data_IF_484994593846
#
_entry.id   IF_484994593846
#
_cell.length_a   1.000
_cell.length_b   1.000
_cell.length_c   1.000
_cell.angle_alpha   90.00
_cell.angle_beta   90.00
_cell.angle_gamma   90.00
#
_symmetry.space_group_name_H-M   'P 1'
#
loop_
_entity.id
_entity.type
_entity.pdbx_description
1 polymer ?
#
# COMPACT_ATOMS: atom_id res chain seq x y z
N UNK A 1 53.88 -20.92 -19.10
CA UNK A 1 53.06 -21.74 -19.86
C UNK A 1 51.85 -20.87 -20.49
N UNK A 2 51.65 -19.68 -19.65
CA UNK A 2 50.62 -18.70 -20.19
C UNK A 2 50.21 -17.91 -21.51
N UNK A 3 51.27 -17.92 -22.42
CA UNK A 3 51.06 -17.11 -23.64
C UNK A 3 50.92 -18.38 -24.59
N UNK A 4 50.65 -19.87 -24.68
CA UNK A 4 50.21 -21.04 -25.27
C UNK A 4 48.94 -21.14 -25.79
N UNK A 5 48.23 -21.14 -24.60
CA UNK A 5 46.07 -21.38 -24.64
C UNK A 5 45.99 -20.14 -25.04
N UNK A 6 46.20 -18.81 -24.71
CA UNK A 6 46.12 -17.08 -25.94
C UNK A 6 45.98 -17.85 -27.17
N UNK A 7 47.10 -18.42 -28.03
CA UNK A 7 46.80 -18.56 -29.01
C UNK A 7 45.76 -19.57 -29.67
N UNK A 8 45.86 -20.66 -28.91
CA UNK A 8 44.60 -21.81 -28.58
C UNK A 8 42.80 -21.30 -28.78
N UNK A 9 42.61 -20.55 -28.31
CA UNK A 9 41.49 -19.65 -28.03
C UNK A 9 41.64 -18.70 -28.81
N UNK A 10 42.48 -18.00 -29.26
CA UNK A 10 42.50 -17.06 -30.67
C UNK A 10 42.17 -17.67 -31.54
N UNK A 11 42.60 -18.73 -31.97
CA UNK A 11 41.95 -19.69 -33.04
C UNK A 11 40.94 -20.26 -33.02
N UNK A 12 40.33 -20.70 -31.76
CA UNK A 12 39.06 -21.10 -31.65
C UNK A 12 37.86 -19.60 -31.66
N UNK A 13 38.08 -19.32 -31.25
CA UNK A 13 37.45 -17.90 -31.53
C UNK A 13 37.08 -17.50 -33.25
N UNK A 14 38.65 -17.61 -34.09
CA UNK A 14 38.64 -17.00 -35.41
C UNK A 14 38.02 -17.98 -35.76
N UNK A 15 38.00 -19.43 -35.89
CA UNK A 15 36.88 -20.79 -36.41
C UNK A 15 35.38 -20.36 -35.90
N UNK A 16 34.68 -20.05 -34.89
CA UNK A 16 33.94 -19.80 -34.54
C UNK A 16 33.13 -17.97 -35.49
N UNK A 17 34.10 -17.61 -36.26
CA UNK A 17 33.75 -16.56 -36.97
C UNK A 17 33.47 -16.72 -38.18
N UNK A 18 31.53 -16.99 -38.17
CA UNK A 18 31.27 -17.90 -39.27
C UNK A 18 30.87 -16.61 -40.53
N UNK A 19 31.32 -15.67 -40.83
CA UNK A 19 31.22 -14.68 -41.54
C UNK A 19 32.29 -13.98 -42.28
N UNK A 20 32.81 -14.24 -43.65
CA UNK A 20 34.10 -13.79 -44.27
C UNK A 20 34.06 -12.25 -44.00
N UNK A 21 35.29 -11.73 -43.38
CA UNK A 21 35.67 -10.63 -43.64
C UNK A 21 36.08 -10.31 -44.83
N UNK A 22 35.76 -8.80 -45.08
CA UNK A 22 35.84 -7.67 -45.93
C UNK A 22 37.16 -7.71 -46.27
N UNK A 23 37.40 -7.43 -47.36
CA UNK A 23 39.09 -6.80 -47.55
C UNK A 23 39.06 -5.43 -47.10
N UNK A 24 40.05 -5.13 -45.88
CA UNK A 24 40.35 -3.96 -45.90
C UNK A 24 40.55 -2.69 -46.76
N UNK A 25 40.56 -3.21 -48.02
CA UNK A 25 40.46 -2.31 -48.59
C UNK A 25 38.90 -1.19 -48.90
N UNK A 26 37.98 -1.95 -47.94
CA UNK A 26 36.58 -1.20 -48.38
C UNK A 26 36.13 -0.90 -47.14
N UNK A 27 37.00 -0.94 -45.83
CA UNK A 27 36.59 -0.53 -44.66
C UNK A 27 36.98 0.94 -44.69
N UNK A 28 36.39 1.47 -44.61
CA UNK A 28 36.45 3.48 -43.98
C UNK A 28 36.34 3.67 -42.32
N UNK A 29 37.67 3.10 -41.98
CA UNK A 29 37.79 3.59 -41.06
C UNK A 29 37.38 5.25 -40.41
N UNK A 30 36.20 5.39 -40.09
CA UNK A 30 35.68 7.15 -39.82
C UNK A 30 36.20 7.30 -38.10
N UNK A 31 37.13 8.38 -37.72
CA UNK A 31 36.94 8.50 -35.96
C UNK A 31 36.15 8.64 -35.32
N UNK A 32 35.01 9.54 -36.15
CA UNK A 32 33.67 9.93 -35.88
C UNK A 32 32.75 9.08 -35.73
N UNK A 33 32.52 7.76 -36.43
CA UNK A 33 31.83 6.65 -36.18
C UNK A 33 32.27 5.84 -35.10
N UNK A 34 33.23 5.51 -34.41
CA UNK A 34 33.65 4.55 -33.38
C UNK A 34 33.23 5.27 -32.30
N UNK A 35 33.18 6.64 -32.42
CA UNK A 35 32.56 7.27 -30.48
C UNK A 35 30.89 7.12 -31.06
N UNK A 36 30.75 7.33 -31.74
CA UNK A 36 28.99 6.98 -31.71
C UNK A 36 28.42 5.70 -31.72
N UNK A 37 29.35 4.71 -31.87
CA UNK A 37 28.54 3.52 -31.64
C UNK A 37 29.35 3.28 -30.35
N UNK A 38 30.19 3.99 -29.53
CA UNK A 38 30.56 3.74 -27.83
C UNK A 38 29.24 4.42 -27.08
N UNK A 39 28.83 5.49 -28.03
CA UNK A 39 27.99 6.07 -26.87
C UNK A 39 26.59 5.33 -27.25
N UNK A 40 26.04 4.26 -28.74
CA UNK A 40 25.29 3.71 -28.52
C UNK A 40 24.99 2.49 -27.69
N UNK A 41 26.23 1.87 -27.55
CA UNK A 41 26.01 0.98 -26.85
C UNK A 41 26.19 1.16 -25.56
N UNK A 42 26.75 2.21 -24.67
CA UNK A 42 26.70 2.32 -23.32
C UNK A 42 25.37 2.78 -23.11
N UNK A 43 24.69 3.87 -24.27
CA UNK A 43 23.19 4.24 -24.00
C UNK A 43 22.27 2.72 -23.76
N UNK A 44 22.89 1.90 -24.58
CA UNK A 44 21.85 0.81 -24.68
C UNK A 44 21.94 -0.05 -23.54
N UNK A 45 22.74 -0.25 -22.74
CA UNK A 45 23.51 -0.90 -21.85
C UNK A 45 22.35 -0.23 -20.46
N UNK A 46 22.21 1.35 -20.41
CA UNK A 46 21.99 1.61 -19.80
C UNK A 46 21.02 1.61 -19.58
N UNK A 47 19.60 1.70 -20.64
CA UNK A 47 18.12 1.50 -20.54
C UNK A 47 17.99 0.14 -20.45
N UNK A 48 18.90 -0.59 -20.74
CA UNK A 48 18.34 -2.39 -20.55
C UNK A 48 18.15 -2.40 -19.27
N UNK A 49 19.70 -1.85 -18.32
CA UNK A 49 19.40 -2.35 -16.78
C UNK A 49 18.42 -1.89 -16.35
N UNK A 50 17.77 -0.66 -16.78
CA UNK A 50 17.06 0.42 -16.27
C UNK A 50 15.35 -0.42 -16.40
N UNK A 51 15.24 -0.91 -17.95
CA UNK A 51 13.88 -1.91 -18.01
C UNK A 51 14.71 -3.05 -17.49
N UNK A 52 15.36 -3.50 -17.04
CA UNK A 52 15.23 -4.88 -16.29
C UNK A 52 15.25 -4.40 -14.43
N UNK A 53 15.44 -3.51 -13.86
CA UNK A 53 15.11 -3.03 -13.15
C UNK A 53 13.45 -3.04 -12.56
N UNK A 54 12.90 -2.62 -13.85
CA UNK A 54 11.69 -1.57 -13.65
C UNK A 54 11.14 -3.60 -14.15
N UNK A 55 11.25 -4.30 -14.25
CA UNK A 55 10.79 -5.82 -14.85
C UNK A 55 10.86 -6.61 -13.52
N UNK A 56 11.83 -6.06 -12.41
CA UNK A 56 12.09 -6.59 -10.90
C UNK A 56 10.89 -6.13 -10.00
N UNK A 57 10.43 -4.75 -10.38
CA UNK A 57 9.50 -4.06 -9.59
C UNK A 57 8.15 -4.85 -10.02
N UNK A 58 7.39 -4.77 -8.93
CA UNK A 58 6.13 -5.28 -8.67
C UNK A 58 5.17 -4.10 -8.47
N UNK A 59 4.11 -3.61 -9.19
CA UNK A 59 2.85 -2.70 -9.13
C UNK A 59 1.60 -3.29 -8.39
N UNK A 60 0.47 -2.40 -8.04
CA UNK A 60 -0.50 -2.53 -7.25
C UNK A 60 -1.92 -2.23 -8.37
N UNK A 61 -2.40 -2.95 -8.06
CA UNK A 61 -4.06 -2.73 -9.46
C UNK A 61 -4.74 -2.90 -8.46
N UNK A 62 -5.77 -1.88 -8.53
CA UNK A 62 -6.91 -1.57 -8.11
C UNK A 62 -8.35 -1.71 -8.95
N UNK A 63 -8.57 -2.76 -8.57
CA UNK A 63 -10.28 -3.44 -9.17
C UNK A 63 -11.10 -2.99 -8.57
N UNK A 64 -12.21 -2.05 -8.91
CA UNK A 64 -13.66 -1.71 -8.40
C UNK A 64 -14.85 -2.56 -8.85
N UNK A 65 -15.21 -3.31 -7.70
CA UNK A 65 -16.19 -4.20 -8.21
C UNK A 65 -17.62 -3.78 -7.00
N UNK A 66 -18.01 -4.03 -7.45
CA UNK A 66 -19.99 -4.12 -6.28
C UNK A 66 -19.61 -5.40 -5.33
N UNK A 67 -19.40 -5.11 -4.14
CA UNK A 67 -19.67 -6.17 -3.04
C UNK A 67 -21.18 -6.75 -3.03
N UNK A 68 -21.00 -8.04 -3.25
CA UNK A 68 -21.69 -8.95 -3.72
C UNK A 68 -22.44 -9.86 -2.87
N UNK A 69 -21.70 -9.96 -1.64
CA UNK A 69 -21.05 -11.22 -0.40
C UNK A 69 -22.22 -10.20 0.63
N UNK A 70 -23.43 -10.94 1.07
CA UNK A 70 -23.92 -10.51 2.27
C UNK A 70 -23.31 -10.89 3.44
N UNK A 71 -22.67 -11.58 3.93
CA UNK A 71 -21.90 -12.18 5.03
C UNK A 71 -21.65 -11.26 6.13
N UNK A 72 -21.64 -11.51 7.46
CA UNK A 72 -21.43 -10.76 8.36
C UNK A 72 -20.28 -10.84 8.85
N UNK A 73 -19.44 -9.43 8.95
CA UNK A 73 -18.45 -8.84 8.66
C UNK A 73 -17.37 -9.00 10.40
N UNK A 74 -16.05 -9.45 10.52
CA UNK A 74 -15.96 -9.28 11.76
C UNK A 74 -15.58 -7.73 12.12
N UNK A 75 -15.91 -7.21 13.32
CA UNK A 75 -15.30 -6.27 13.79
C UNK A 75 -14.31 -6.64 15.25
N UNK A 76 -12.98 -6.07 14.53
CA UNK A 76 -12.09 -6.56 15.49
C UNK A 76 -11.56 -5.26 16.15
N UNK A 77 -11.53 -5.20 17.77
CA UNK A 77 -10.98 -3.90 18.58
C UNK A 77 -10.35 -3.94 19.63
N UNK A 78 -8.88 -3.23 19.70
CA UNK A 78 -8.59 -3.41 20.88
C UNK A 78 -8.54 -1.98 21.32
N UNK A 79 -9.03 -1.69 22.95
CA UNK A 79 -9.58 0.21 23.77
C UNK A 79 -8.75 -0.50 24.76
N UNK A 80 -8.30 0.85 25.40
CA UNK A 80 -8.52 1.17 26.46
C UNK A 80 -8.74 2.19 27.31
N UNK A 81 -9.62 1.88 28.20
CA UNK A 81 -10.91 2.81 28.47
C UNK A 81 -10.27 3.56 30.63
N UNK A 82 -9.64 4.64 30.44
CA UNK A 82 -10.35 4.48 32.20
C UNK A 82 -11.18 4.73 32.92
N UNK A 83 -11.72 3.34 32.89
CA UNK A 83 -13.10 3.09 33.78
C UNK A 83 -12.79 1.68 33.98
N UNK A 84 -13.39 1.29 35.35
CA UNK A 84 -13.26 -0.05 36.40
C UNK A 84 -14.01 -1.08 35.66
N UNK A 85 -13.28 -2.08 34.80
CA UNK A 85 -14.01 -3.19 33.85
C UNK A 85 -15.17 -4.45 34.24
N UNK A 86 -15.42 -3.76 35.41
CA UNK A 86 -17.01 -4.15 35.82
C UNK A 86 -18.05 -3.19 35.42
N UNK A 87 -17.66 -2.21 35.57
CA UNK A 87 -18.86 -0.90 35.58
C UNK A 87 -18.79 -0.74 33.13
N UNK A 88 -18.34 -1.37 32.87
CA UNK A 88 -18.27 -1.10 31.13
C UNK A 88 -19.07 -2.38 30.60
N UNK A 89 -20.00 -1.56 29.73
CA UNK A 89 -20.59 -2.16 28.80
C UNK A 89 -20.45 -1.81 26.98
N UNK A 90 -20.02 -2.63 26.27
CA UNK A 90 -19.77 -2.39 24.42
C UNK A 90 -20.85 -2.86 24.03
N UNK A 91 -21.89 -2.07 22.78
CA UNK A 91 -22.45 -3.01 22.24
C UNK A 91 -23.05 -2.62 21.07
N UNK A 92 -23.56 -2.97 19.98
CA UNK A 92 -23.98 -2.89 18.54
C UNK A 92 -25.06 -2.86 17.98
N UNK A 93 -25.66 -1.45 17.66
CA UNK A 93 -26.94 -1.54 17.21
C UNK A 93 -26.93 -1.31 16.19
N UNK A 94 -27.52 -2.03 14.85
CA UNK A 94 -27.44 -2.18 13.18
C UNK A 94 -28.57 -1.25 13.20
N UNK A 95 -28.77 -0.86 11.91
CA UNK A 95 -30.14 -0.29 11.20
C UNK A 95 -31.49 -1.15 11.20
N UNK A 96 -30.92 -2.82 10.97
CA UNK A 96 -32.23 -3.69 11.37
C UNK A 96 -32.41 -3.43 12.75
N UNK A 97 -32.31 -3.10 13.82
CA UNK A 97 -32.62 -3.12 14.96
C UNK A 97 -32.19 -4.23 15.76
N UNK A 98 -31.26 -4.91 15.16
CA UNK A 98 -30.88 -6.40 16.25
C UNK A 98 -29.78 -5.94 16.37
N UNK A 99 -29.89 -6.18 17.93
CA UNK A 99 -28.82 -6.32 19.00
C UNK A 99 -28.08 -7.65 18.47
N UNK A 100 -26.77 -7.02 18.55
CA UNK A 100 -25.37 -7.96 18.49
C UNK A 100 -24.67 -7.61 19.71
N UNK A 101 -25.59 -8.22 21.03
CA UNK A 101 -24.73 -8.56 22.19
C UNK A 101 -23.42 -8.73 22.12
N UNK A 102 -22.88 -7.52 23.06
CA UNK A 102 -21.10 -8.19 22.89
C UNK A 102 -20.86 -9.52 23.93
N UNK A 103 -21.66 -9.85 24.51
CA UNK A 103 -20.71 -11.02 26.03
C UNK A 103 -20.62 -12.38 25.16
N UNK A 104 -20.61 -12.23 24.12
CA UNK A 104 -19.32 -13.88 23.81
C UNK A 104 -18.35 -13.41 22.99
N UNK A 105 -18.39 -12.00 22.32
CA UNK A 105 -16.83 -11.89 21.35
C UNK A 105 -15.80 -10.91 22.16
N UNK A 106 -16.42 -10.12 23.21
CA UNK A 106 -15.44 -8.86 23.83
C UNK A 106 -14.92 -9.48 25.35
N UNK A 107 -13.47 -9.99 25.39
CA UNK A 107 -12.84 -9.81 26.38
C UNK A 107 -12.49 -8.45 27.36
N UNK A 108 -12.76 -8.13 28.34
CA UNK A 108 -12.91 -7.24 29.42
C UNK A 108 -11.38 -7.74 30.27
N UNK A 109 -10.27 -6.76 30.24
CA UNK A 109 -9.32 -7.29 31.16
C UNK A 109 -8.83 -6.19 31.77
N UNK A 110 -8.52 -6.16 33.14
CA UNK A 110 -7.51 -4.65 33.52
C UNK A 110 -6.40 -4.74 33.21
N UNK A 111 -6.04 -3.26 32.90
CA UNK A 111 -5.12 -2.80 32.47
C UNK A 111 -4.24 -1.00 33.38
N UNK A 112 -3.26 -0.94 32.38
CA UNK A 112 -2.87 0.19 32.71
C UNK A 112 -3.24 1.36 31.76
N UNK A 113 -3.86 2.40 31.83
CA UNK A 113 -3.90 3.27 30.74
C UNK A 113 -2.63 4.39 30.31
N UNK A 114 -1.97 4.53 31.39
CA UNK A 114 -0.18 5.05 30.75
C UNK A 114 0.58 4.45 30.25
N UNK A 115 1.53 4.21 29.29
CA UNK A 115 1.95 3.74 28.65
C UNK A 115 3.39 3.71 28.84
N UNK A 116 4.45 2.69 28.39
CA UNK A 116 5.53 2.67 28.51
C UNK A 116 6.44 3.48 27.62
N UNK A 117 7.92 4.04 28.31
CA UNK A 117 8.08 4.70 27.16
C UNK A 117 8.39 4.14 25.73
N UNK A 118 8.54 2.72 25.64
CA UNK A 118 9.03 1.78 23.97
C UNK A 118 7.49 2.35 23.26
N UNK A 119 6.39 2.38 24.13
CA UNK A 119 5.13 2.05 23.62
C UNK A 119 4.61 3.49 23.00
N UNK A 120 5.39 4.83 24.29
CA UNK A 120 4.56 5.85 23.67
C UNK A 120 5.58 6.51 22.51
N UNK A 121 6.83 5.70 22.53
CA UNK A 121 8.07 6.11 21.21
C UNK A 121 7.43 5.48 19.82
N UNK A 122 6.67 4.25 20.00
CA UNK A 122 5.51 3.54 18.51
C UNK A 122 4.30 4.42 18.70
N UNK A 123 4.06 5.17 19.45
CA UNK A 123 2.33 5.36 19.19
C UNK A 123 2.84 6.75 18.51
N UNK A 124 4.22 7.30 18.86
CA UNK A 124 4.20 8.74 18.28
C UNK A 124 4.67 8.94 16.61
N UNK A 125 5.15 7.50 16.43
CA UNK A 125 6.11 6.89 15.13
C UNK A 125 4.22 6.81 14.42
N UNK A 126 3.62 6.00 14.80
CA UNK A 126 2.25 5.27 14.22
C UNK A 126 1.19 6.86 14.10
N UNK A 127 1.41 7.96 15.02
CA UNK A 127 0.49 9.26 14.73
C UNK A 127 1.23 9.83 13.79
N UNK A 128 2.73 9.62 13.03
CA UNK A 128 3.39 10.68 12.75
C UNK A 128 3.20 10.07 10.74
N UNK A 129 3.28 8.92 11.15
CA UNK A 129 2.96 8.03 9.80
C UNK A 129 1.52 8.37 9.46
N UNK A 130 0.00 8.69 10.36
CA UNK A 130 -1.20 8.51 9.97
C UNK A 130 -1.19 10.32 9.36
N UNK A 131 -0.42 10.71 10.13
CA UNK A 131 -0.88 12.32 9.72
C UNK A 131 -0.21 12.67 7.84
N UNK A 132 1.21 12.02 7.83
CA UNK A 132 1.37 12.02 6.69
C UNK A 132 0.81 10.99 5.11
N UNK A 133 0.16 9.97 5.81
CA UNK A 133 -0.55 9.36 4.65
C UNK A 133 -2.54 10.26 4.94
N UNK A 134 -2.72 10.98 5.52
CA UNK A 134 -3.56 11.73 5.29
C UNK A 134 -3.49 12.67 4.25
N UNK A 135 -2.36 13.85 4.06
CA UNK A 135 -1.92 14.94 3.19
C UNK A 135 -1.35 13.90 1.69
N UNK A 136 -0.78 12.50 1.73
CA UNK A 136 -0.26 12.31 0.80
C UNK A 136 -1.05 11.26 0.18
N UNK A 137 -1.97 11.22 -0.64
CA UNK A 137 -2.55 9.88 -0.78
C UNK A 137 -2.07 8.86 -1.51
N UNK A 138 -0.52 9.31 -2.58
CA UNK A 138 0.14 9.00 -2.94
C UNK A 138 1.32 7.81 -2.55
N UNK A 139 1.17 7.57 -1.26
CA UNK A 139 2.06 7.25 -0.41
C UNK A 139 1.01 5.74 0.24
N UNK A 140 0.13 5.58 -0.16
CA UNK A 140 -0.79 4.57 -0.29
C UNK A 140 0.01 3.57 -0.32
N UNK A 141 0.35 3.32 -1.67
CA UNK A 141 0.80 2.10 -2.80
C UNK A 141 2.30 1.72 -1.84
N UNK A 142 3.30 2.52 -1.90
CA UNK A 142 4.78 2.51 -0.96
C UNK A 142 4.58 2.23 0.64
N UNK A 143 3.69 2.41 1.09
CA UNK A 143 3.37 2.00 2.34
C UNK A 143 2.36 0.37 2.45
N UNK A 144 1.49 0.49 1.56
CA UNK A 144 0.97 -1.12 1.36
C UNK A 144 1.84 -2.02 0.89
N UNK A 145 2.80 -2.13 0.10
CA UNK A 145 4.27 -2.62 -0.45
C UNK A 145 5.14 -2.91 0.89
N UNK A 146 5.36 -1.83 1.65
CA UNK A 146 5.97 -1.72 2.84
C UNK A 146 5.69 -2.80 3.93
N UNK A 147 3.96 -2.50 4.26
CA UNK A 147 2.65 -3.18 5.20
C UNK A 147 3.35 -4.74 4.90
N UNK A 148 3.03 -5.15 3.87
CA UNK A 148 3.07 -6.38 3.47
C UNK A 148 4.59 -7.04 3.56
N UNK A 149 5.81 -6.34 3.96
CA UNK A 149 7.13 -6.90 4.21
C UNK A 149 6.85 -6.39 5.75
N UNK A 150 6.30 -5.69 6.28
CA UNK A 150 7.11 -5.43 7.88
C UNK A 150 5.93 -6.49 8.92
N UNK A 151 6.62 -7.15 9.81
CA UNK A 151 6.31 -7.50 11.17
C UNK A 151 5.06 -6.96 11.50
N UNK A 152 4.15 -6.59 11.55
CA UNK A 152 3.18 -6.66 12.70
C UNK A 152 3.34 -4.45 13.11
N UNK A 153 1.82 -4.16 13.02
CA UNK A 153 1.61 -2.64 13.25
C UNK A 153 1.20 -2.80 14.71
N UNK A 154 0.80 -3.82 15.25
CA UNK A 154 0.42 -4.41 16.55
C UNK A 154 0.78 -3.22 17.94
N UNK A 155 0.69 -2.86 19.04
CA UNK A 155 1.44 -2.11 20.14
C UNK A 155 2.40 -3.06 20.87
N UNK A 156 3.48 -2.87 20.90
CA UNK A 156 4.33 -3.76 21.39
C UNK A 156 4.23 -4.06 22.99
N UNK A 157 4.46 -5.25 23.33
CA UNK A 157 4.38 -5.78 24.59
C UNK A 157 4.77 -4.27 25.23
N UNK A 158 4.26 -4.52 26.82
CA UNK A 158 4.87 -3.75 28.06
C UNK A 158 6.05 -4.36 28.96
N UNK A 159 6.73 -3.61 28.81
CA UNK A 159 8.23 -4.04 29.02
C UNK A 159 8.33 -3.73 30.16
N UNK A 160 7.97 -3.41 30.93
CA UNK A 160 8.31 -2.93 32.43
C UNK A 160 6.65 -3.44 33.60
N UNK A 161 7.13 -4.38 34.39
CA UNK A 161 6.50 -4.75 35.69
C UNK A 161 5.64 -3.15 36.42
N UNK A 162 4.93 -3.00 35.85
CA UNK A 162 4.30 -2.08 36.70
C UNK A 162 3.74 -2.05 37.94
N UNK A 163 4.26 -1.61 39.12
CA UNK A 163 3.99 -2.16 40.17
C UNK A 163 2.33 -1.14 40.66
N UNK A 164 1.98 -0.26 39.63
CA UNK A 164 0.51 0.04 40.15
C UNK A 164 -0.37 -0.36 39.92
N UNK A 165 -1.69 -0.36 40.67
CA UNK A 165 -2.59 -0.96 40.69
C UNK A 165 -3.71 -0.88 39.16
N UNK A 166 -4.08 -1.86 38.50
CA UNK A 166 -5.03 -1.14 37.12
C UNK A 166 -6.28 -0.08 37.31
N UNK A 167 -5.45 0.76 36.60
CA UNK A 167 -6.70 2.01 36.71
C UNK A 167 -7.51 2.24 35.30
N UNK A 168 -7.47 1.15 34.31
CA UNK A 168 -8.55 1.02 33.18
C UNK A 168 -8.97 -0.38 32.83
N UNK A 169 -10.02 -0.47 32.24
CA UNK A 169 -10.08 -2.22 31.27
C UNK A 169 -9.94 -1.67 29.83
N UNK A 170 -8.96 -2.58 29.45
CA UNK A 170 -8.90 -3.22 28.19
C UNK A 170 -9.80 -4.22 27.70
N UNK A 171 -10.72 -3.72 26.75
CA UNK A 171 -11.54 -4.34 25.44
C UNK A 171 -10.69 -5.04 24.43
N UNK A 172 -10.64 -6.30 24.51
CA UNK A 172 -10.06 -6.62 22.97
C UNK A 172 -11.23 -8.16 22.88
N UNK A 173 -11.29 -8.09 21.11
CA UNK A 173 -12.19 -8.97 20.84
C UNK A 173 -12.72 -8.44 19.58
N UNK A 174 -13.23 -9.40 19.43
CA UNK A 174 -14.30 -9.97 17.86
C UNK A 174 -15.37 -9.64 17.81
N UNK A 175 -16.07 -8.99 17.22
CA UNK A 175 -17.72 -8.81 17.10
C UNK A 175 -18.22 -9.28 15.50
N UNK A 176 -19.39 -10.20 15.35
CA UNK A 176 -19.30 -10.30 13.96
C UNK A 176 -20.83 -9.14 13.78
N UNK A 177 -20.63 -8.41 13.06
CA UNK A 177 -21.97 -7.58 12.38
C UNK A 177 -22.68 -7.74 11.18
N UNK A 178 -23.59 -7.04 11.19
CA UNK A 178 -24.26 -6.85 9.31
C UNK A 178 -23.40 -5.77 8.72
N UNK A 179 -23.41 -6.27 7.26
CA UNK A 179 -22.63 -5.21 6.71
C UNK A 179 -23.67 -4.22 5.99
N UNK A 180 -24.39 -3.58 6.86
CA UNK A 180 -24.75 -2.46 7.02
C UNK A 180 -24.30 -1.19 7.82
N UNK A 181 -25.00 -0.02 7.86
CA UNK A 181 -24.85 1.17 9.16
C UNK A 181 -25.04 0.84 10.16
N UNK A 182 -24.35 0.67 11.24
CA UNK A 182 -24.38 0.65 12.61
C UNK A 182 -24.03 1.57 13.78
N UNK A 183 -23.96 1.34 14.44
CA UNK A 183 -23.49 2.28 15.99
C UNK A 183 -23.20 1.10 16.80
N UNK A 184 -21.88 1.11 17.20
CA UNK A 184 -21.20 0.34 18.05
C UNK A 184 -20.25 1.57 19.15
N UNK A 185 -21.18 0.92 20.06
CA UNK A 185 -20.82 2.12 21.30
C UNK A 185 -20.37 1.62 22.73
N UNK A 186 -19.79 2.42 23.47
CA UNK A 186 -19.31 1.45 24.89
C UNK A 186 -20.35 2.78 25.88
N UNK A 187 -20.30 2.27 26.76
CA UNK A 187 -21.18 3.52 28.01
C UNK A 187 -20.86 2.63 29.30
N UNK A 188 -21.46 3.01 30.46
CA UNK A 188 -21.49 2.68 31.71
C UNK A 188 -22.85 1.55 31.90
N UNK A 189 -22.25 0.23 32.78
CA UNK A 189 -22.92 -0.75 32.41
C UNK A 189 -23.32 -1.76 31.31
N UNK A 190 -23.69 -3.00 31.94
CA UNK A 190 -23.89 -3.80 30.73
C UNK A 190 -25.44 -3.56 30.51
N UNK A 191 -25.02 -3.78 29.21
CA UNK A 191 -26.67 -3.86 28.26
C UNK A 191 -27.51 -4.43 29.00
N UNK A 192 -28.75 -4.53 28.85
CA UNK A 192 -29.90 -4.88 29.01
C UNK A 192 -31.36 -4.91 27.89
N UNK A 193 -31.45 -6.34 27.11
CA UNK A 193 -31.92 -6.10 25.95
C UNK A 193 -33.88 -5.62 26.51
N UNK A 194 -34.16 -4.61 25.65
CA UNK A 194 -35.42 -4.49 26.18
C UNK A 194 -36.61 -4.13 24.94
N UNK A 195 -37.45 -4.35 24.94
CA UNK A 195 -38.64 -4.68 23.44
C UNK A 195 -38.35 -3.47 22.84
N UNK A 196 -37.53 -2.70 23.25
CA UNK A 196 -37.88 -1.00 21.82
C UNK A 196 -36.67 -0.46 22.31
N UNK A 197 -35.46 -1.19 22.25
CA UNK A 197 -34.49 -1.11 22.14
C UNK A 197 -33.24 -1.51 23.46
N UNK A 198 -31.79 -0.99 24.29
CA UNK A 198 -31.55 -1.63 24.92
C UNK A 198 -31.27 -0.42 26.07
N UNK A 199 -31.11 -1.09 26.97
CA UNK A 199 -31.03 -0.44 28.51
C UNK A 199 -29.46 -0.17 28.94
N UNK A 200 -28.57 0.72 29.12
CA UNK A 200 -27.60 -0.05 29.88
C UNK A 200 -28.00 0.74 31.45
N UNK A 201 -27.61 -0.13 32.36
CA UNK A 201 -27.56 -0.11 34.08
C UNK A 201 -26.97 0.69 34.40
N UNK A 202 -26.55 2.21 33.84
CA UNK A 202 -25.82 3.25 34.45
C UNK A 202 -26.26 3.80 35.61
N UNK A 203 -27.87 3.34 36.10
CA UNK A 203 -28.42 4.02 37.49
C UNK A 203 -27.44 3.27 38.92
N UNK A 204 -27.01 2.67 38.63
CA UNK A 204 -26.44 1.63 39.66
C UNK A 204 -24.93 2.02 40.10
N UNK A 205 -24.41 3.11 39.07
CA UNK A 205 -23.04 3.33 39.32
C UNK A 205 -22.93 4.97 39.24
N UNK A 206 -22.03 5.15 40.65
CA UNK A 206 -21.78 6.85 40.81
C UNK A 206 -21.49 7.60 39.17
N UNK A 207 -22.27 8.45 39.53
CA UNK A 207 -21.91 9.81 37.94
C UNK A 207 -20.75 10.55 38.33
N UNK A 208 -19.94 10.40 39.38
CA UNK A 208 -18.69 10.78 39.76
C UNK A 208 -17.29 10.02 39.35
N UNK A 209 -17.97 8.89 39.00
CA UNK A 209 -16.34 7.24 38.82
C UNK A 209 -16.44 7.18 36.93
N UNK A 210 -17.31 8.21 35.96
CA UNK A 210 -17.43 8.31 34.76
C UNK A 210 -15.72 8.82 34.25
N UNK A 211 -14.96 8.03 33.42
CA UNK A 211 -14.11 9.00 32.91
C UNK A 211 -14.15 8.45 31.21
N UNK A 212 -15.04 8.78 30.37
CA UNK A 212 -14.35 8.06 29.40
C UNK A 212 -13.34 8.57 27.97
N UNK A 213 -11.98 9.04 29.09
CA UNK A 213 -10.50 9.36 28.22
C UNK A 213 -10.39 7.55 27.87
N UNK A 214 -10.18 7.34 26.28
CA UNK A 214 -9.57 6.12 25.93
C UNK A 214 -8.68 6.43 25.05
N UNK A 215 -7.91 4.91 24.79
CA UNK A 215 -7.18 5.11 23.53
C UNK A 215 -7.88 3.91 22.79
N UNK A 216 -7.51 4.17 21.52
CA UNK A 216 -7.94 3.08 20.50
C UNK A 216 -6.34 2.05 19.86
N UNK A 217 -6.34 1.02 20.58
CA UNK A 217 -5.21 0.42 20.32
C UNK A 217 -5.41 -0.12 18.64
N UNK A 218 -6.33 -0.44 18.65
CA UNK A 218 -6.52 -1.44 16.96
C UNK A 218 -8.33 -1.06 16.86
N UNK A 219 -8.94 -0.73 15.42
CA UNK A 219 -9.72 -0.86 15.25
C UNK A 219 -9.74 -1.12 13.57
N UNK A 220 -10.26 -2.61 13.26
CA UNK A 220 -10.44 -2.65 12.09
C UNK A 220 -11.77 -3.43 11.51
N UNK A 221 -12.58 -4.01 10.31
CA UNK A 221 -13.62 -4.30 10.16
C UNK A 221 -12.83 -5.49 8.88
N UNK A 222 -13.15 -7.26 9.46
CA UNK A 222 -13.03 -7.77 8.57
C UNK A 222 -11.61 -8.80 8.79
N UNK A 223 -11.30 -8.93 8.33
CA UNK A 223 -9.97 -10.12 8.17
C UNK A 223 -8.76 -9.15 8.71
N UNK A 224 -8.27 -9.84 9.69
CA UNK A 224 -6.73 -9.11 10.38
C UNK A 224 -5.57 -9.22 9.31
N UNK A 225 -5.48 -8.12 7.85
CA UNK A 225 -4.77 -8.22 7.50
C UNK A 225 -3.11 -7.80 7.95
N UNK A 226 -1.86 -7.86 8.16
CA UNK A 226 -0.56 -7.79 8.84
C UNK A 226 -0.05 -6.28 8.06
N UNK A 227 0.28 -5.54 8.55
CA UNK A 227 1.00 -4.19 7.90
C UNK A 227 -0.21 -3.23 7.54
N UNK A 228 -1.18 -3.47 7.67
CA UNK A 228 -2.29 -2.21 7.52
C UNK A 228 -2.49 -1.64 8.45
N UNK A 229 -2.15 0.12 8.55
CA UNK A 229 -2.78 0.78 10.00
C UNK A 229 -4.05 1.54 9.42
N UNK A 230 -5.32 0.93 10.70
CA UNK A 230 -5.78 1.61 10.22
C UNK A 230 -6.35 3.28 11.00
N UNK A 231 -6.98 4.06 10.33
CA UNK A 231 -7.11 5.56 10.37
C UNK A 231 -7.29 5.66 11.82
N UNK A 232 -7.84 4.70 12.81
CA UNK A 232 -8.13 5.09 14.27
C UNK A 232 -7.14 4.32 15.12
N UNK A 233 -5.90 3.95 14.53
CA UNK A 233 -5.11 2.98 15.89
C UNK A 233 -4.24 4.17 16.43
N UNK A 234 -3.99 3.77 17.54
CA UNK A 234 -3.20 4.56 18.14
C UNK A 234 -3.79 5.84 18.70
N UNK A 235 -4.90 5.99 18.24
CA UNK A 235 -5.76 7.34 18.77
C UNK A 235 -6.09 7.54 20.26
N UNK A 236 -5.64 8.32 20.72
CA UNK A 236 -5.74 8.85 21.98
C UNK A 236 -6.69 10.11 22.23
N UNK A 237 -8.07 10.36 23.30
CA UNK A 237 -8.63 10.93 24.23
C UNK A 237 -8.99 11.06 25.25
N UNK A 238 -8.54 12.50 25.59
CA UNK A 238 -8.47 12.44 26.88
C UNK A 238 -9.76 13.76 26.96
N UNK A 239 -11.04 12.71 28.17
CA UNK A 239 -11.77 13.33 28.69
C UNK A 239 -11.71 14.99 29.22
N UNK A 240 -12.26 16.05 29.15
CA UNK A 240 -11.63 17.13 29.78
C UNK A 240 -12.69 17.37 30.84
N UNK A 241 -13.88 17.06 30.87
CA UNK A 241 -15.04 17.20 32.04
C UNK A 241 -15.43 15.91 32.45
N UNK A 242 -14.46 14.51 32.36
CA UNK A 242 -14.64 13.10 32.59
C UNK A 242 -15.85 12.74 32.66
N UNK A 243 -17.07 13.91 32.43
CA UNK A 243 -18.42 13.05 32.57
C UNK A 243 -18.96 12.77 31.06
N UNK A 244 -18.91 13.31 29.97
CA UNK A 244 -19.42 12.89 28.43
C UNK A 244 -18.52 13.03 27.26
N UNK A 245 -18.35 12.40 26.41
CA UNK A 245 -17.26 12.34 25.24
C UNK A 245 -18.25 11.47 23.59
N UNK A 246 -19.21 11.99 23.42
CA UNK A 246 -19.59 11.43 22.39
C UNK A 246 -18.26 11.37 21.05
N UNK A 247 -18.12 10.47 20.95
CA UNK A 247 -17.22 10.71 19.50
C UNK A 247 -18.19 10.30 18.03
N UNK A 248 -18.38 11.00 17.04
CA UNK A 248 -18.99 9.98 16.18
C UNK A 248 -17.95 10.01 14.93
N UNK A 249 -17.53 8.56 14.87
CA UNK A 249 -16.77 8.37 13.87
C UNK A 249 -17.47 8.04 12.55
N UNK A 250 -17.21 8.85 11.61
CA UNK A 250 -17.98 8.62 10.14
C UNK A 250 -16.88 8.44 9.07
N UNK A 251 -17.32 8.06 7.87
CA UNK A 251 -16.56 7.64 6.32
C UNK A 251 -15.31 8.88 6.37
N UNK A 252 -16.18 10.14 6.64
CA UNK A 252 -14.86 11.32 6.92
C UNK A 252 -14.41 11.39 8.51
N UNK A 253 -13.13 10.99 8.48
CA UNK A 253 -12.82 10.68 10.11
C UNK A 253 -12.51 12.04 10.70
N UNK A 254 -13.53 12.43 11.37
CA UNK A 254 -13.77 13.66 12.07
C UNK A 254 -14.26 13.23 13.75
N UNK A 255 -13.64 12.94 14.41
CA UNK A 255 -14.01 12.80 16.14
C UNK A 255 -14.73 14.20 16.74
N UNK A 256 -15.98 14.35 16.26
CA UNK A 256 -16.51 15.20 16.19
C UNK A 256 -17.45 15.24 18.43
N UNK A 257 -16.68 16.09 19.36
CA UNK A 257 -17.03 15.55 20.60
C UNK A 257 -18.08 17.01 20.66
N UNK A 258 -19.00 16.04 21.68
CA UNK A 258 -20.32 16.98 22.09
C UNK A 258 -20.42 16.67 23.85
N UNK A 259 -20.49 17.78 24.44
CA UNK A 259 -20.66 17.77 25.60
C UNK A 259 -22.14 18.03 25.87
N UNK A 260 -22.73 17.10 26.86
CA UNK A 260 -23.74 16.92 27.15
C UNK A 260 -24.02 17.42 28.73
N UNK A 261 -25.05 18.84 28.62
CA UNK A 261 -25.40 19.25 29.56
C UNK A 261 -26.98 19.12 30.06
N UNK A 262 -27.37 18.43 31.10
CA UNK A 262 -28.72 18.50 31.34
C UNK A 262 -29.25 19.75 31.59
N UNK A 263 -28.06 20.82 32.33
CA UNK A 263 -29.05 22.04 32.80
C UNK A 263 -29.13 22.84 31.65
N UNK A 264 -28.97 22.56 30.11
CA UNK A 264 -28.47 23.23 29.14
C UNK A 264 -29.97 22.58 28.20
N UNK A 265 -30.29 21.67 28.55
CA UNK A 265 -31.25 21.02 28.07
C UNK A 265 -30.87 20.34 27.13
N UNK A 266 -29.48 19.38 27.35
CA UNK A 266 -28.98 18.47 26.26
C UNK A 266 -29.13 17.03 27.45
N UNK A 267 -29.80 16.39 26.47
CA UNK A 267 -30.42 14.30 26.86
C UNK A 267 -29.73 14.20 26.19
N UNK A 268 -28.79 13.06 26.43
CA UNK A 268 -28.28 11.93 26.10
C UNK A 268 -27.95 11.20 27.04
N UNK A 269 -27.11 9.73 26.30
CA UNK A 269 -26.71 8.31 27.28
C UNK A 269 -25.24 8.71 27.10
N UNK A 270 -24.32 9.00 28.11
CA UNK A 270 -23.31 8.94 27.58
C UNK A 270 -22.25 7.89 27.45
N UNK A 271 -21.15 8.17 26.59
CA UNK A 271 -20.28 6.85 26.25
C UNK A 271 -19.59 7.26 24.97
N UNK A 272 -18.69 6.77 24.54
CA UNK A 272 -18.08 6.29 23.35
C UNK A 272 -19.08 5.99 22.69
N UNK A 273 -19.29 6.39 21.27
CA UNK A 273 -19.66 6.20 19.99
C UNK A 273 -18.87 6.39 18.47
N UNK A 274 -19.10 5.01 18.26
CA UNK A 274 -18.37 4.58 16.73
C UNK A 274 -19.80 4.13 15.82
N UNK A 275 -20.07 5.30 14.82
CA UNK A 275 -20.79 4.85 13.98
C UNK A 275 -19.69 4.50 12.83
N UNK A 276 -20.59 3.29 12.14
CA UNK A 276 -20.12 2.97 11.05
C UNK A 276 -20.57 2.65 9.85
N UNK A 277 -20.44 3.17 8.62
CA UNK A 277 -21.24 3.25 7.37
C UNK A 277 -20.30 2.51 5.73
N UNK A 278 -20.82 1.45 5.81
CA UNK A 278 -19.65 0.45 4.74
C UNK A 278 -20.29 0.47 3.41
N UNK A 279 -19.66 1.11 2.56
CA UNK A 279 -19.37 1.39 1.33
C UNK A 279 -19.93 -0.41 0.39
N UNK A 280 -20.51 -0.06 -0.92
CA UNK A 280 -20.79 -0.74 -1.38
C UNK A 280 -20.28 -1.25 -2.60
N UNK A 281 -19.03 -0.86 -2.32
CA UNK A 281 -17.86 -0.64 -3.47
C UNK A 281 -16.49 -1.63 -2.72
N UNK A 282 -16.47 -2.69 -3.38
CA UNK A 282 -15.26 -3.30 -3.23
C UNK A 282 -14.08 -3.30 -3.68
N UNK A 283 -12.95 -3.11 -3.04
CA UNK A 283 -11.38 -2.92 -3.94
C UNK A 283 -10.51 -4.22 -3.47
N UNK A 284 -10.87 -4.84 -5.01
CA UNK A 284 -9.48 -5.76 -5.14
C UNK A 284 -8.38 -5.73 -5.29
N UNK A 285 -7.30 -5.36 -4.58
CA UNK A 285 -5.98 -5.13 -4.55
C UNK A 285 -5.40 -6.48 -4.76
N UNK A 286 -4.78 -6.35 -5.76
CA UNK A 286 -3.41 -7.27 -6.88
C UNK A 286 -2.01 -6.51 -6.45
N UNK A 287 -1.16 -7.34 -6.61
CA UNK A 287 0.06 -7.55 -6.86
C UNK A 287 0.69 -7.78 -8.13
N UNK A 288 0.84 -7.45 -9.16
CA UNK A 288 1.22 -7.78 -10.29
C UNK A 288 2.55 -7.54 -10.98
N UNK A 289 3.28 -8.33 -11.66
CA UNK A 289 4.15 -8.72 -12.22
C UNK A 289 4.16 -8.43 -13.42
N UNK A 290 5.33 -7.52 -14.58
CA UNK A 290 5.47 -7.83 -15.86
C UNK A 290 5.12 -8.56 -16.74
N UNK A 291 4.50 -9.43 -17.16
CA UNK A 291 4.35 -10.59 -18.08
C UNK A 291 5.89 -10.58 -18.99
N UNK A 292 6.20 -12.08 -19.16
CA UNK A 292 7.79 -11.96 -19.53
C UNK A 292 7.42 -11.85 -21.05
N UNK A 293 6.87 -11.50 -21.81
CA UNK A 293 6.74 -11.47 -22.98
C UNK A 293 6.92 -9.74 -23.53
N UNK A 294 6.07 -8.94 -22.71
CA UNK A 294 5.91 -7.59 -22.51
C UNK A 294 7.32 -7.34 -22.27
N UNK A 295 7.91 -7.89 -21.34
CA UNK A 295 9.28 -7.37 -21.25
C UNK A 295 9.90 -7.36 -22.23
N UNK A 296 10.38 -9.07 -22.92
CA UNK A 296 10.94 -9.00 -24.19
C UNK A 296 10.83 -8.10 -25.45
N UNK A 297 9.94 -7.96 -25.41
CA UNK A 297 9.23 -6.88 -26.82
C UNK A 297 9.58 -5.75 -26.22
N UNK A 298 9.89 -4.78 -25.30
CA UNK A 298 10.40 -3.51 -24.92
C UNK A 298 12.29 -3.69 -24.83
N UNK A 299 12.39 -4.84 -24.67
CA UNK A 299 13.73 -4.89 -24.77
C UNK A 299 13.87 -4.87 -26.24
N UNK A 300 13.70 -5.57 -27.02
CA UNK A 300 13.32 -5.87 -28.38
C UNK A 300 13.28 -3.75 -29.07
N UNK A 301 12.31 -3.24 -28.50
CA UNK A 301 12.26 -2.41 -29.19
C UNK A 301 13.20 -0.89 -28.72
N UNK A 302 13.53 -1.14 -27.55
CA UNK A 302 15.49 -0.37 -27.06
C UNK A 302 16.68 -0.92 -27.88
N UNK A 303 16.56 -2.00 -28.17
CA UNK A 303 17.53 -2.40 -29.20
C UNK A 303 17.30 -1.52 -30.73
N UNK A 304 16.16 -2.40 -30.95
CA UNK A 304 15.86 -1.65 -32.62
C UNK A 304 15.95 -0.35 -32.39
N UNK A 305 15.45 0.84 -31.33
CA UNK A 305 15.02 2.25 -31.40
C UNK A 305 16.53 3.07 -31.40
N UNK A 306 17.42 2.22 -30.84
CA UNK A 306 18.81 2.48 -30.51
C UNK A 306 19.75 2.64 -32.04
N UNK A 307 19.88 1.54 -32.73
CA UNK A 307 19.92 1.41 -34.01
C UNK A 307 19.30 2.27 -35.48
N UNK A 308 18.44 2.07 -35.17
CA UNK A 308 17.46 3.33 -36.17
C UNK A 308 18.21 4.68 -35.89
N UNK A 309 17.84 5.21 -34.52
CA UNK A 309 18.26 6.57 -34.21
C UNK A 309 20.00 6.77 -34.85
N UNK A 310 20.78 6.32 -34.02
CA UNK A 310 22.31 5.56 -34.36
C UNK A 310 22.63 6.27 -35.74
N UNK A 311 21.80 5.38 -36.62
CA UNK A 311 21.75 5.67 -38.22
C UNK A 311 21.21 6.93 -38.80
N UNK A 312 19.96 7.46 -38.71
CA UNK A 312 19.76 8.76 -38.52
C UNK A 312 20.82 9.63 -37.96
N UNK A 313 21.50 9.67 -37.03
CA UNK A 313 22.42 11.02 -36.23
C UNK A 313 23.60 10.71 -37.22
N UNK A 314 24.06 9.39 -37.43
CA UNK A 314 25.21 9.13 -38.89
C UNK A 314 24.91 10.05 -39.78
N UNK A 315 23.98 9.80 -40.57
CA UNK A 315 23.41 9.98 -41.76
C UNK A 315 23.64 11.84 -41.74
N UNK A 316 22.74 12.61 -40.70
CA UNK A 316 22.77 13.72 -40.18
C UNK A 316 24.29 14.56 -40.43
N UNK A 317 25.03 13.65 -39.91
CA UNK A 317 26.05 14.29 -39.07
C UNK A 317 27.32 14.32 -40.70
N UNK A 318 26.59 13.10 -41.52
CA UNK A 318 27.86 12.96 -42.45
C UNK A 318 27.15 14.29 -43.22
N UNK A 319 25.88 14.51 -43.36
CA UNK A 319 25.24 15.76 -44.38
C UNK A 319 25.74 16.63 -44.20
N UNK A 320 26.04 17.41 -42.61
CA UNK A 320 25.90 18.63 -41.94
C UNK A 320 28.14 18.73 -42.86
N UNK A 321 28.60 17.99 -42.52
CA UNK A 321 30.32 17.61 -42.54
C UNK A 321 30.56 17.54 -44.16
N UNK A 322 29.82 16.64 -45.23
CA UNK A 322 30.04 16.46 -46.50
C UNK A 322 29.52 17.73 -47.57
N UNK A 323 28.85 18.86 -46.73
CA UNK A 323 27.74 19.82 -47.64
C UNK A 323 27.66 19.60 -48.90
N UNK A 324 27.27 18.13 -48.91
CA UNK A 324 26.49 17.54 -50.10
C UNK A 324 25.63 17.02 -50.23
N UNK A 325 24.66 17.56 -51.43
CA UNK A 325 23.47 16.92 -51.44
C UNK A 325 23.25 15.22 -51.83
N UNK A 326 23.54 15.37 -50.41
CA UNK A 326 22.58 13.59 -50.24
C UNK A 326 21.12 13.55 -49.44
N UNK A 327 20.34 13.27 -50.67
CA UNK A 327 19.04 13.07 -50.22
C UNK A 327 18.67 11.87 -48.76
N UNK A 328 17.81 12.46 -47.97
CA UNK A 328 17.32 11.71 -46.94
C UNK A 328 16.85 10.60 -47.32
N UNK A 329 16.31 10.02 -48.50
CA UNK A 329 15.24 9.04 -49.13
C UNK A 329 16.60 8.39 -49.37
N UNK A 330 18.15 8.24 -49.65
CA UNK A 330 18.80 7.29 -49.61
C UNK A 330 19.27 6.85 -49.13
N UNK A 331 19.88 7.70 -47.39
CA UNK A 331 20.29 7.32 -46.42
C UNK A 331 19.32 6.52 -45.80
N UNK A 332 18.01 7.01 -45.40
CA UNK A 332 17.02 5.64 -45.23
C UNK A 332 16.89 4.65 -45.80
N UNK A 333 17.04 4.37 -46.84
CA UNK A 333 16.95 2.97 -47.49
C UNK A 333 18.09 2.26 -47.43
N UNK A 334 19.62 2.74 -47.61
CA UNK A 334 20.37 2.11 -46.60
C UNK A 334 20.42 1.68 -45.52
N UNK A 335 19.72 2.07 -44.45
CA UNK A 335 19.59 1.95 -42.92
C UNK A 335 18.29 0.79 -43.48
N UNK A 336 16.89 1.49 -43.81
CA UNK A 336 16.27 0.10 -44.08
C UNK A 336 16.86 -1.50 -44.41
N UNK A 337 17.77 -1.11 -45.50
CA UNK A 337 18.05 -2.23 -46.74
C UNK A 337 19.16 -3.52 -46.04
N UNK A 338 19.59 -2.48 -44.70
CA UNK A 338 20.79 -2.97 -43.92
C UNK A 338 19.72 -4.30 -42.63
N UNK A 339 18.12 -3.46 -42.30
CA UNK A 339 17.51 -3.98 -41.39
C UNK A 339 16.41 -4.88 -41.77
N UNK A 340 16.08 -5.14 -43.68
CA UNK A 340 15.31 -6.04 -43.82
C UNK A 340 15.43 -7.20 -43.95
N UNK A 341 17.08 -7.59 -43.76
CA UNK A 341 17.47 -8.60 -43.93
C UNK A 341 17.22 -9.47 -42.24
N UNK A 342 17.24 -8.81 -40.91
CA UNK A 342 17.13 -9.18 -39.65
C UNK A 342 15.65 -9.21 -39.46
N UNK A 343 15.04 -7.85 -39.79
CA UNK A 343 13.51 -7.81 -39.66
C UNK A 343 12.32 -8.80 -39.85
N UNK A 344 12.73 -9.23 -41.38
CA UNK A 344 11.72 -10.35 -42.02
C UNK A 344 11.46 -11.12 -40.85
N UNK A 345 12.27 -11.95 -39.84
CA UNK A 345 11.91 -13.02 -39.10
C UNK A 345 11.21 -12.47 -37.89
N UNK A 346 11.79 -11.40 -37.22
CA UNK A 346 10.86 -11.38 -35.81
C UNK A 346 9.79 -10.11 -36.52
N UNK A 347 9.74 -9.54 -37.27
CA UNK A 347 8.33 -8.30 -37.93
C UNK A 347 7.11 -9.95 -37.91
N UNK A 348 7.21 -10.98 -39.11
CA UNK A 348 6.12 -11.62 -38.73
C UNK A 348 6.35 -12.97 -37.65
N UNK A 349 6.87 -12.89 -36.80
CA UNK A 349 6.71 -13.35 -35.11
C UNK A 349 5.94 -12.64 -34.44
N UNK A 350 6.20 -11.71 -34.38
CA UNK A 350 5.13 -10.77 -33.64
C UNK A 350 4.13 -10.37 -33.89
N UNK A 351 3.69 -10.05 -35.59
CA UNK A 351 2.25 -10.09 -35.74
C UNK A 351 0.98 -11.47 -35.75
N UNK A 352 1.80 -12.38 -35.25
CA UNK A 352 1.42 -14.29 -34.99
C UNK A 352 0.81 -13.96 -33.58
N UNK A 353 1.82 -13.75 -32.87
CA UNK A 353 1.22 -14.14 -31.40
C UNK A 353 0.61 -12.25 -30.87
N UNK A 354 0.23 -11.81 -31.32
CA UNK A 354 -0.39 -10.69 -31.21
C UNK A 354 -1.93 -10.70 -31.80
N UNK A 355 -2.57 -11.90 -32.32
CA UNK A 355 -3.96 -11.86 -32.91
C UNK A 355 -4.82 -12.94 -32.26
#
# INVERSE_FOLDING_TARGET
MRRLNRKKTLSLVKELDAFPKVPDSYVETSASGGTVSLIAFTTMALLTIMEFSVYQDTWMKYEYEVDKDFSSLALNMECKLLIFFADVGADVLDLAETMVASADGLVYEPAIFDLSPQQKEWQRMLQLIQSRLQEEHSLQDVIFKSAFKSASTALPPREDDSSQPPDACRIRGHLYVNKVAGNFHITVGKAIPHPRGHAHLAALVNHDSYNFSHRIDHLSFGEVVPGIINPLDGTEKIAVDRKYLIITVGICMQAIERVINHAAGSHGVSGIFMKYDLSSLMVTVTEEHMPFWQFFVRLCGIVGGIFSTTGIFNCTIYKITSNGTLNYATCATRIFSQYCFYDLGLFFFFFFFLS
#
